data_IF_898031590641
#
_entry.id   IF_898031590641
#
_cell.length_a   1.000
_cell.length_b   1.000
_cell.length_c   1.000
_cell.angle_alpha   90.00
_cell.angle_beta   90.00
_cell.angle_gamma   90.00
#
_symmetry.space_group_name_H-M   'P 1'
#
loop_
_entity.id
_entity.type
_entity.pdbx_description
1 polymer ?
#
# COMPACT_ATOMS: atom_id res chain seq x y z
N UNK A 1 -7.57 -30.16 -9.65
CA UNK A 1 -5.92 -29.41 -9.73
C UNK A 1 -6.16 -29.44 -7.87
N UNK A 2 -5.16 -30.18 -7.57
CA UNK A 2 -4.78 -30.14 -5.83
C UNK A 2 -3.53 -29.45 -5.56
N UNK A 3 -3.91 -28.45 -4.23
CA UNK A 3 -2.99 -27.30 -3.90
C UNK A 3 -2.59 -27.82 -2.24
N UNK A 4 -1.21 -27.98 -2.16
CA UNK A 4 -0.57 -28.55 -0.77
C UNK A 4 -0.53 -27.26 -0.12
N UNK A 5 -1.52 -27.29 0.74
CA UNK A 5 -0.58 -25.85 1.87
C UNK A 5 0.00 -26.44 3.10
N UNK A 6 1.36 -26.25 2.67
CA UNK A 6 2.39 -26.47 3.56
C UNK A 6 2.80 -24.87 4.47
N UNK A 7 2.13 -23.96 4.38
CA UNK A 7 2.36 -22.53 5.25
C UNK A 7 1.45 -21.88 5.92
N UNK A 8 1.57 -21.15 7.30
CA UNK A 8 0.79 -20.30 8.11
C UNK A 8 0.39 -19.14 7.87
N UNK A 9 1.60 -18.81 6.47
CA UNK A 9 1.42 -17.44 6.03
C UNK A 9 0.92 -17.35 4.58
N UNK A 10 0.09 -15.93 4.81
CA UNK A 10 -0.73 -15.72 3.30
C UNK A 10 0.40 -15.85 2.16
N UNK A 11 0.01 -16.56 1.13
CA UNK A 11 0.75 -16.68 -0.17
C UNK A 11 0.14 -15.29 -1.07
N UNK A 12 1.00 -15.37 -2.34
CA UNK A 12 0.56 -14.50 -3.62
C UNK A 12 0.58 -15.53 -4.57
N UNK A 13 0.16 -14.74 -5.46
CA UNK A 13 0.27 -15.50 -7.28
C UNK A 13 1.70 -16.56 -7.35
N UNK A 14 2.65 -15.19 -7.11
CA UNK A 14 3.81 -16.01 -7.63
C UNK A 14 4.40 -16.80 -6.13
N UNK A 15 4.00 -16.73 -4.93
CA UNK A 15 4.20 -18.29 -4.26
C UNK A 15 3.43 -19.67 -4.31
N UNK A 16 2.72 -19.12 -5.44
CA UNK A 16 2.18 -20.22 -5.91
C UNK A 16 2.26 -20.54 -7.34
N UNK A 17 2.74 -19.79 -8.07
CA UNK A 17 3.44 -20.38 -9.15
C UNK A 17 4.59 -20.98 -9.24
N UNK A 18 5.91 -19.96 -8.33
CA UNK A 18 6.74 -20.69 -8.05
C UNK A 18 7.07 -21.83 -7.12
N UNK A 19 6.65 -21.41 -5.74
CA UNK A 19 6.39 -22.86 -4.79
C UNK A 19 5.72 -23.06 -4.56
N UNK A 20 4.56 -23.49 -5.78
CA UNK A 20 3.18 -24.41 -5.40
C UNK A 20 4.14 -25.68 -5.65
N UNK A 21 2.99 -27.04 -4.86
CA UNK A 21 3.32 -27.80 -5.34
C UNK A 21 1.82 -28.48 -5.91
N UNK A 22 1.79 -28.43 -6.72
CA UNK A 22 0.17 -27.95 -7.83
C UNK A 22 0.01 -30.05 -8.19
N UNK A 23 -0.55 -30.71 -7.99
CA UNK A 23 -1.11 -32.22 -8.76
C UNK A 23 -2.83 -31.81 -9.55
N UNK A 24 -1.96 -32.14 -10.70
CA UNK A 24 -3.47 -33.07 -11.30
C UNK A 24 -3.50 -34.00 -11.40
N UNK A 25 -4.61 -34.18 -11.85
CA UNK A 25 -5.75 -35.47 -11.71
C UNK A 25 -6.83 -36.44 -12.75
N UNK A 26 -6.92 -36.64 -13.20
CA UNK A 26 -8.16 -37.38 -14.11
C UNK A 26 -9.01 -37.00 -13.30
N UNK A 27 -10.75 -35.99 -13.90
CA UNK A 27 -11.73 -36.29 -13.44
C UNK A 27 -12.55 -37.21 -14.16
N UNK A 28 -13.35 -38.49 -13.95
CA UNK A 28 -13.81 -39.14 -14.57
C UNK A 28 -15.41 -39.09 -14.83
N UNK A 29 -15.85 -38.31 -14.62
CA UNK A 29 -17.33 -37.50 -14.41
C UNK A 29 -17.66 -35.70 -13.33
N UNK A 30 -18.73 -35.43 -14.07
CA UNK A 30 -18.97 -33.66 -13.25
C UNK A 30 -19.44 -34.17 -11.88
N UNK A 31 -20.14 -35.28 -11.83
CA UNK A 31 -20.43 -35.34 -9.83
C UNK A 31 -19.07 -35.92 -9.16
N UNK A 32 -17.72 -36.09 -9.85
CA UNK A 32 -16.88 -36.33 -8.97
C UNK A 32 -16.04 -35.93 -8.08
N UNK A 33 -16.55 -34.25 -8.00
CA UNK A 33 -15.63 -33.35 -7.08
C UNK A 33 -16.12 -33.41 -5.66
N UNK A 34 -17.07 -33.60 -5.25
CA UNK A 34 -17.15 -33.68 -3.76
C UNK A 34 -16.68 -35.29 -3.37
N UNK A 35 -16.58 -36.50 -3.99
CA UNK A 35 -16.76 -37.36 -3.23
C UNK A 35 -14.70 -37.38 -3.95
N UNK A 36 -14.12 -36.49 -4.38
CA UNK A 36 -12.65 -36.78 -4.93
C UNK A 36 -11.37 -37.23 -3.56
N UNK A 37 -10.80 -37.96 -3.62
CA UNK A 37 -9.85 -38.35 -2.90
C UNK A 37 -8.42 -38.47 -3.92
N UNK A 38 -7.88 -37.40 -3.88
CA UNK A 38 -6.49 -37.17 -4.04
C UNK A 38 -5.36 -38.62 -3.78
N UNK A 39 -5.54 -38.76 -2.81
CA UNK A 39 -4.79 -40.49 -2.51
C UNK A 39 -4.85 -41.18 -3.67
N UNK A 40 -6.13 -41.27 -3.49
CA UNK A 40 -6.53 -42.47 -4.52
C UNK A 40 -6.92 -42.34 -6.21
N UNK A 41 -6.88 -40.97 -6.53
CA UNK A 41 -7.08 -40.36 -8.01
C UNK A 41 -5.94 -40.65 -8.97
N UNK A 42 -6.21 -40.79 -10.21
CA UNK A 42 -5.39 -41.14 -11.17
C UNK A 42 -4.64 -39.61 -11.52
N UNK A 43 -3.02 -40.21 -11.77
CA UNK A 43 -2.51 -38.37 -11.86
C UNK A 43 -2.89 -38.20 -13.54
N UNK A 44 -3.05 -36.99 -13.66
CA UNK A 44 -3.43 -36.31 -15.36
C UNK A 44 -1.71 -36.28 -15.91
N UNK A 45 -1.72 -37.49 -17.18
CA UNK A 45 -0.21 -37.95 -17.80
C UNK A 45 -0.38 -36.90 -19.25
N UNK A 46 1.02 -36.35 -19.86
CA UNK A 46 0.94 -35.40 -20.91
C UNK A 46 0.45 -34.83 -21.08
N UNK A 47 -0.30 -33.70 -20.21
CA UNK A 47 -1.27 -32.61 -20.29
C UNK A 47 -0.85 -31.23 -19.35
N UNK A 48 -1.14 -30.43 -19.95
CA UNK A 48 -0.52 -29.17 -18.98
C UNK A 48 -1.85 -28.71 -19.20
N UNK A 49 -2.21 -27.37 -18.04
CA UNK A 49 -3.36 -26.48 -17.98
C UNK A 49 -2.63 -25.48 -18.06
N UNK A 50 -3.30 -24.19 -18.54
CA UNK A 50 -2.62 -22.44 -18.42
C UNK A 50 -3.55 -22.44 -17.79
N UNK A 51 -3.26 -21.66 -16.41
CA UNK A 51 -4.12 -20.63 -15.76
C UNK A 51 -3.57 -18.75 -16.22
N UNK A 52 -4.86 -18.33 -16.64
CA UNK A 52 -4.92 -17.03 -17.02
C UNK A 52 -4.69 -16.13 -15.20
N UNK A 53 -4.44 -14.67 -15.06
CA UNK A 53 -4.00 -14.41 -14.10
C UNK A 53 -5.22 -13.68 -12.78
N UNK A 54 -6.60 -13.62 -13.79
CA UNK A 54 -7.58 -13.74 -12.68
C UNK A 54 -7.63 -15.10 -11.94
N UNK A 55 -8.07 -16.34 -12.72
CA UNK A 55 -7.47 -17.52 -12.15
C UNK A 55 -6.99 -17.73 -10.92
N UNK A 56 -5.70 -17.64 -11.33
CA UNK A 56 -4.60 -17.48 -10.26
C UNK A 56 -4.93 -16.62 -9.12
N UNK A 57 -5.33 -15.40 -9.37
CA UNK A 57 -5.98 -14.72 -8.15
C UNK A 57 -7.04 -15.06 -7.43
N UNK A 58 -7.98 -15.57 -8.02
CA UNK A 58 -9.16 -16.40 -7.33
C UNK A 58 -8.26 -17.90 -6.34
N UNK A 59 -8.05 -18.94 -7.28
CA UNK A 59 -7.59 -19.41 -6.35
C UNK A 59 -6.31 -19.02 -5.22
N UNK A 60 -5.91 -18.18 -5.49
CA UNK A 60 -4.82 -17.21 -4.11
C UNK A 60 -5.60 -17.15 -2.74
N UNK A 61 -7.19 -16.27 -3.45
CA UNK A 61 -8.15 -15.92 -2.58
C UNK A 61 -9.12 -17.51 -1.92
N UNK A 62 -8.87 -18.31 -2.26
CA UNK A 62 -9.41 -19.42 -1.85
C UNK A 62 -8.38 -20.41 -0.95
N UNK A 63 -6.80 -20.55 -1.41
CA UNK A 63 -6.21 -20.91 -0.34
C UNK A 63 -5.70 -20.06 0.90
N UNK A 64 -5.90 -19.15 0.47
CA UNK A 64 -5.60 -17.80 1.70
C UNK A 64 -6.84 -17.97 2.73
N UNK A 65 -8.49 -18.07 2.32
CA UNK A 65 -9.41 -18.54 3.16
C UNK A 65 -8.91 -19.30 4.00
N UNK A 66 -8.67 -20.62 3.09
CA UNK A 66 -8.71 -21.89 4.36
C UNK A 66 -7.16 -21.77 5.24
N UNK A 67 -6.06 -20.92 4.62
CA UNK A 67 -5.06 -20.70 5.40
C UNK A 67 -5.90 -19.78 6.96
N UNK A 68 -6.44 -18.69 6.87
CA UNK A 68 -7.17 -17.79 7.74
C UNK A 68 -8.00 -18.68 8.64
N UNK A 69 -8.83 -19.56 8.07
CA UNK A 69 -9.79 -20.52 9.27
C UNK A 69 -8.84 -21.51 9.73
N UNK A 70 -7.96 -22.15 9.25
CA UNK A 70 -6.63 -23.26 10.12
C UNK A 70 -5.81 -22.27 10.80
N UNK A 71 -5.66 -21.53 10.70
CA UNK A 71 -4.81 -20.46 11.45
C UNK A 71 -5.09 -20.12 12.96
N UNK A 72 -3.85 -20.83 13.51
CA UNK A 72 -4.35 -20.73 15.14
C UNK A 72 -3.13 -20.00 15.39
N UNK A 73 -3.16 -18.50 15.99
CA UNK A 73 -2.21 -17.77 16.04
C UNK A 73 -1.57 -18.04 17.00
N UNK A 74 -0.27 -18.69 16.69
CA UNK A 74 0.79 -19.05 17.66
C UNK A 74 2.31 -18.11 16.72
N UNK A 75 2.57 -17.28 16.80
CA UNK A 75 3.55 -16.73 16.73
C UNK A 75 4.79 -17.58 17.18
N UNK A 76 5.40 -18.70 16.32
CA UNK A 76 7.21 -19.12 17.11
C UNK A 76 7.55 -19.40 18.53
N UNK A 77 7.83 -20.84 18.84
CA UNK A 77 7.06 -20.52 20.09
C UNK A 77 7.80 -19.66 21.62
N UNK A 78 6.74 -19.03 21.24
CA UNK A 78 6.35 -18.01 22.37
C UNK A 78 4.89 -18.59 23.67
N UNK A 79 4.99 -18.33 24.60
CA UNK A 79 4.07 -19.14 25.91
C UNK A 79 2.84 -18.54 25.69
N UNK A 80 1.53 -18.94 25.39
CA UNK A 80 0.38 -18.74 25.19
C UNK A 80 0.13 -17.71 26.05
N UNK A 81 0.16 -16.97 26.74
CA UNK A 81 0.51 -16.00 27.78
C UNK A 81 0.35 -14.55 27.09
N UNK A 82 1.66 -14.88 26.58
CA UNK A 82 3.26 -13.44 26.00
C UNK A 82 2.02 -12.40 25.08
N UNK A 83 1.62 -11.26 25.67
CA UNK A 83 0.70 -9.60 24.90
C UNK A 83 1.61 -9.45 24.15
N UNK A 84 1.59 -9.83 22.63
CA UNK A 84 2.62 -9.12 21.44
C UNK A 84 2.19 -7.60 21.35
N UNK A 85 3.08 -6.39 21.03
CA UNK A 85 2.81 -5.23 21.00
C UNK A 85 3.01 -5.66 19.23
N UNK A 86 1.41 -5.12 18.39
CA UNK A 86 1.54 -4.89 16.58
C UNK A 86 1.35 -3.71 16.38
N UNK A 87 1.83 -3.24 15.39
CA UNK A 87 2.81 -1.82 14.73
C UNK A 87 2.02 -1.78 13.93
N UNK A 88 1.20 -0.85 12.99
CA UNK A 88 0.84 -0.71 11.98
C UNK A 88 1.37 0.42 11.04
N UNK A 89 1.51 0.53 9.97
CA UNK A 89 1.61 1.36 9.15
C UNK A 89 1.09 1.28 7.94
N UNK A 90 0.97 2.54 7.15
CA UNK A 90 0.25 2.12 5.61
C UNK A 90 1.64 2.77 4.35
N UNK A 91 2.64 1.99 4.56
CA UNK A 91 3.74 2.42 3.97
C UNK A 91 4.51 1.07 4.08
N UNK A 92 5.29 0.37 3.38
CA UNK A 92 6.14 -1.03 3.49
C UNK A 92 7.64 -0.48 3.85
N UNK A 93 7.86 0.84 3.33
CA UNK A 93 9.01 1.33 3.72
C UNK A 93 8.93 1.35 5.40
N UNK A 94 8.07 2.08 6.01
CA UNK A 94 8.03 2.59 6.67
C UNK A 94 8.14 1.09 8.09
N UNK A 95 7.45 0.25 7.58
CA UNK A 95 7.13 -1.17 8.16
C UNK A 95 8.28 -1.43 8.22
N UNK A 96 9.36 -1.30 6.99
CA UNK A 96 10.42 -1.65 7.54
C UNK A 96 11.66 -1.45 8.14
N UNK A 97 11.37 -0.01 8.52
CA UNK A 97 12.50 0.39 9.62
C UNK A 97 11.64 0.17 10.88
N UNK A 98 10.69 0.01 11.27
CA UNK A 98 9.99 -0.62 12.42
C UNK A 98 10.36 -1.78 12.67
N UNK A 99 10.80 -2.59 11.72
CA UNK A 99 11.11 -4.38 11.76
C UNK A 99 12.73 -3.92 12.35
N UNK A 100 13.36 -2.99 11.72
CA UNK A 100 14.05 -3.21 12.28
C UNK A 100 15.02 -2.43 13.59
N UNK A 101 13.63 -1.47 13.86
CA UNK A 101 14.36 -0.70 14.95
C UNK A 101 13.34 -0.90 15.99
N UNK A 102 12.27 -1.83 16.11
CA UNK A 102 11.74 -1.99 17.61
C UNK A 102 12.52 -3.36 18.08
N UNK A 103 12.48 -3.53 19.26
CA UNK A 103 13.12 -4.73 19.84
C UNK A 103 11.68 -6.27 19.45
N UNK A 104 11.96 -7.84 20.07
CA UNK A 104 11.44 -8.68 20.01
C UNK A 104 11.12 -8.69 21.66
N UNK A 105 9.51 -9.27 21.86
CA UNK A 105 8.85 -9.41 20.91
C UNK A 105 7.86 -8.33 19.85
N UNK A 106 7.61 -8.47 18.85
CA UNK A 106 6.88 -7.73 17.88
C UNK A 106 5.86 -8.31 16.67
N UNK A 107 4.78 -7.68 16.64
CA UNK A 107 4.75 -7.89 14.67
C UNK A 107 4.58 -6.39 14.16
N UNK A 108 4.77 -6.35 13.04
CA UNK A 108 4.47 -5.39 12.55
C UNK A 108 4.11 -5.22 11.18
N UNK A 109 2.99 -4.93 10.86
CA UNK A 109 2.22 -4.59 9.34
C UNK A 109 2.57 -3.80 8.72
N UNK A 110 2.59 -3.63 7.40
CA UNK A 110 2.86 -2.47 6.81
C UNK A 110 1.52 -2.81 5.89
N UNK A 111 1.01 -1.49 5.24
CA UNK A 111 -0.48 -1.74 4.71
C UNK A 111 0.28 -1.03 3.05
N UNK A 112 0.25 -1.96 2.23
CA UNK A 112 0.80 -2.02 0.70
C UNK A 112 0.30 -0.84 -0.48
N UNK A 113 -0.04 0.43 0.32
CA UNK A 113 -1.04 1.58 -0.65
C UNK A 113 -0.37 2.57 -0.83
N UNK A 114 -1.44 3.75 -1.60
CA UNK A 114 -0.53 4.83 -1.68
C UNK A 114 -2.01 5.91 -1.66
N UNK A 115 -2.57 6.02 -0.12
CA UNK A 115 -3.44 6.89 -0.02
C UNK A 115 -4.38 8.30 -0.92
N UNK A 116 -3.05 8.77 -1.17
CA UNK A 116 -3.34 10.03 -1.83
C UNK A 116 -3.64 10.49 -3.24
N UNK A 117 -3.48 8.90 -4.40
CA UNK A 117 -4.13 8.70 -4.87
C UNK A 117 -4.83 7.59 -5.65
N UNK A 118 -5.52 7.89 -6.51
CA UNK A 118 -6.86 6.72 -6.73
C UNK A 118 -7.85 6.78 -6.58
N UNK A 119 -9.24 5.93 -6.81
CA UNK A 119 -10.05 5.99 -6.16
C UNK A 119 -10.64 5.39 -4.56
N UNK A 120 -11.06 6.30 -3.54
CA UNK A 120 -11.39 5.80 -2.04
C UNK A 120 -12.69 5.14 -2.17
N UNK A 121 -13.43 4.97 -2.84
CA UNK A 121 -14.70 4.54 -3.38
C UNK A 121 -15.03 3.23 -2.41
N UNK A 122 -15.69 3.33 -1.46
CA UNK A 122 -16.00 2.13 -0.68
C UNK A 122 -15.00 1.56 -0.42
N UNK A 123 -13.78 1.57 -0.80
CA UNK A 123 -12.31 0.71 -0.49
C UNK A 123 -12.27 -0.22 0.73
N UNK A 124 -13.31 -0.46 1.64
CA UNK A 124 -13.31 -1.30 2.21
C UNK A 124 -14.49 -2.37 2.04
N UNK A 125 -14.68 -2.71 0.62
CA UNK A 125 -15.50 -3.16 0.58
C UNK A 125 -14.93 -4.13 -1.01
N UNK A 126 -15.45 -4.96 -1.32
CA UNK A 126 -14.90 -5.93 -2.72
C UNK A 126 -15.08 -5.48 -3.78
N UNK A 127 -16.04 -4.48 -4.07
CA UNK A 127 -16.66 -3.63 -5.29
C UNK A 127 -15.36 -1.96 -5.50
N UNK A 128 -14.85 -1.77 -4.46
CA UNK A 128 -14.24 -0.37 -4.18
C UNK A 128 -12.87 -1.35 -4.24
N UNK A 129 -12.58 -2.36 -3.77
CA UNK A 129 -11.14 -2.71 -4.18
C UNK A 129 -10.78 -2.64 -5.66
N UNK A 130 -12.09 -3.50 -6.41
CA UNK A 130 -11.75 -3.62 -7.70
C UNK A 130 -11.94 -2.53 -8.73
N UNK A 131 -12.60 -1.61 -8.34
CA UNK A 131 -12.29 0.02 -9.08
C UNK A 131 -10.88 0.47 -8.76
N UNK A 132 -10.66 0.39 -7.30
CA UNK A 132 -8.90 0.53 -7.15
C UNK A 132 -7.83 0.22 -7.71
N UNK A 133 -7.98 -1.42 -7.68
CA UNK A 133 -7.03 -1.80 -8.11
C UNK A 133 -7.10 -1.99 -9.97
N UNK A 134 -8.26 -1.84 -10.84
CA UNK A 134 -8.36 -1.57 -11.73
C UNK A 134 -7.67 -0.23 -12.32
N UNK A 135 -7.84 0.68 -11.55
CA UNK A 135 -7.19 2.41 -11.74
C UNK A 135 -6.30 2.33 -11.62
N UNK A 136 -5.21 1.61 -10.36
CA UNK A 136 -4.23 1.53 -10.39
C UNK A 136 -3.58 0.96 -11.30
N UNK A 137 -3.98 -0.47 -12.26
CA UNK A 137 -3.89 -1.30 -13.32
C UNK A 137 -3.25 -0.07 -14.71
N UNK A 138 -4.41 0.42 -14.59
CA UNK A 138 -4.31 1.61 -16.28
C UNK A 138 -3.55 2.77 -16.03
N UNK A 139 -3.62 3.64 -14.72
CA UNK A 139 -3.08 5.06 -14.49
C UNK A 139 -1.74 4.54 -13.71
N UNK A 140 -1.02 3.75 -13.50
CA UNK A 140 -0.14 3.79 -12.71
C UNK A 140 1.29 2.91 -12.90
N UNK A 141 2.48 3.04 -13.32
CA UNK A 141 3.68 2.10 -13.43
C UNK A 141 4.40 1.98 -12.14
N UNK A 142 4.00 1.06 -11.67
CA UNK A 142 4.86 1.09 -10.29
C UNK A 142 6.39 0.15 -10.66
N UNK A 143 6.64 -0.48 -11.94
CA UNK A 143 7.39 -1.11 -12.41
C UNK A 143 7.73 -2.67 -11.83
N UNK A 144 6.63 -3.12 -10.94
CA UNK A 144 6.33 -4.18 -10.79
C UNK A 144 4.60 -4.72 -11.24
N UNK A 145 4.99 -6.10 -11.03
CA UNK A 145 3.25 -6.74 -11.39
C UNK A 145 2.72 -6.99 -10.54
N UNK A 146 0.91 -6.34 -11.20
CA UNK A 146 0.27 -5.93 -10.66
C UNK A 146 -0.34 -6.42 -9.54
N UNK A 147 -0.84 -8.05 -10.24
CA UNK A 147 -1.21 -9.18 -9.34
C UNK A 147 -0.52 -9.03 -7.92
N UNK A 148 0.87 -8.68 -7.91
CA UNK A 148 1.40 -8.19 -6.35
C UNK A 148 0.72 -7.67 -5.42
N UNK A 149 0.53 -6.23 -5.84
CA UNK A 149 -0.49 -5.68 -5.46
C UNK A 149 -1.68 -5.74 -4.71
N UNK A 150 -2.70 -6.52 -5.24
CA UNK A 150 -4.19 -7.01 -5.28
C UNK A 150 -3.42 -8.02 -3.94
N UNK A 151 -2.86 -9.11 -4.58
CA UNK A 151 -2.60 -10.21 -3.46
C UNK A 151 -2.17 -9.76 -2.24
N UNK A 152 -1.27 -8.47 -2.27
CA UNK A 152 -0.57 -7.66 -0.68
C UNK A 152 -1.69 -7.28 -0.43
N UNK A 153 -2.45 -6.63 -0.71
CA UNK A 153 -3.44 -5.59 -0.23
C UNK A 153 -4.38 -6.30 0.69
N UNK A 154 -5.24 -7.54 -0.45
CA UNK A 154 -5.90 -8.68 0.28
C UNK A 154 -5.37 -9.38 1.80
N UNK A 155 -4.00 -9.81 1.31
CA UNK A 155 -3.62 -10.40 2.29
C UNK A 155 -2.99 -9.54 3.98
N UNK A 156 -2.55 -8.43 3.68
CA UNK A 156 -2.69 -6.96 4.66
C UNK A 156 -3.82 -7.08 5.51
N UNK A 157 -5.19 -7.38 4.87
CA UNK A 157 -6.56 -7.41 4.87
C UNK A 157 -7.12 -8.35 6.53
N UNK A 158 -6.49 -9.36 5.73
CA UNK A 158 -6.39 -10.74 6.72
C UNK A 158 -5.57 -10.42 7.85
N UNK A 159 -4.18 -10.00 7.85
CA UNK A 159 -3.51 -9.49 8.73
C UNK A 159 -3.90 -9.15 9.82
N UNK A 160 -4.67 -7.98 9.34
CA UNK A 160 -5.15 -7.21 9.91
C UNK A 160 -6.66 -7.95 11.00
N UNK A 161 -7.44 -8.49 10.36
CA UNK A 161 -8.61 -9.31 10.73
C UNK A 161 -8.00 -10.48 11.69
N UNK A 162 -6.45 -10.68 11.40
CA UNK A 162 -6.29 -11.69 12.36
C UNK A 162 -5.93 -11.74 13.75
N UNK A 163 -5.70 -10.29 14.06
CA UNK A 163 -5.34 -9.50 15.16
C UNK A 163 -5.71 -10.25 16.74
N UNK A 164 -5.21 -10.53 17.21
CA UNK A 164 -5.95 -11.16 18.80
C UNK A 164 -6.21 -10.28 19.51
N UNK A 165 -7.69 -10.20 20.39
CA UNK A 165 -8.39 -8.94 20.63
C UNK A 165 -7.75 -8.60 22.38
N UNK A 166 -6.69 -9.36 22.46
CA UNK A 166 -5.74 -9.21 23.87
C UNK A 166 -4.63 -8.16 23.26
N UNK A 167 -4.00 -7.89 22.13
CA UNK A 167 -2.90 -7.25 22.11
C UNK A 167 -2.83 -5.52 21.23
N UNK A 168 -2.10 -4.98 22.13
CA UNK A 168 -2.34 -3.66 22.09
C UNK A 168 -1.67 -3.41 20.52
N UNK A 169 -2.28 -2.58 19.58
CA UNK A 169 -2.21 -1.86 18.64
C UNK A 169 -1.39 -0.15 18.22
N UNK A 170 -0.75 -0.80 17.81
CA UNK A 170 0.23 0.82 17.43
C UNK A 170 0.17 1.34 16.33
N UNK A 171 -0.58 2.08 15.88
CA UNK A 171 -0.88 2.88 14.58
C UNK A 171 0.18 4.10 14.48
N UNK A 172 1.38 4.23 13.34
CA UNK A 172 1.98 4.86 13.10
C UNK A 172 1.34 6.20 12.04
N UNK A 173 1.63 7.24 12.20
CA UNK A 173 1.20 8.18 11.09
C UNK A 173 2.11 9.36 11.05
N UNK A 174 1.81 10.11 10.31
CA UNK A 174 3.14 11.49 9.80
C UNK A 174 1.91 11.99 9.63
N UNK A 175 2.45 14.10 9.60
CA UNK A 175 1.60 14.92 8.45
C UNK A 175 1.76 14.78 7.12
N UNK A 176 1.36 14.13 6.43
CA UNK A 176 1.30 13.45 5.31
C UNK A 176 0.08 13.30 4.64
N UNK A 177 -0.13 13.23 3.56
CA UNK A 177 -1.57 12.59 2.76
C UNK A 177 -2.20 11.24 3.00
N UNK A 178 -1.17 10.81 2.31
CA UNK A 178 -1.20 9.44 2.71
C UNK A 178 -1.19 8.66 3.64
N UNK A 179 -0.34 9.19 4.64
CA UNK A 179 -0.32 8.05 6.48
C UNK A 179 -1.61 8.67 7.08
N UNK A 180 -2.42 10.05 6.49
CA UNK A 180 -3.55 10.63 7.37
C UNK A 180 -4.42 9.99 6.79
N UNK A 181 -4.82 9.58 5.27
CA UNK A 181 -6.17 8.94 4.87
C UNK A 181 -5.31 7.05 5.26
N UNK A 182 -4.33 6.55 5.36
CA UNK A 182 -3.87 5.40 5.76
C UNK A 182 -4.53 4.75 6.96
N UNK A 183 -4.15 5.96 8.20
CA UNK A 183 -4.47 6.02 9.60
C UNK A 183 -6.25 6.03 10.02
N UNK A 184 -6.96 6.51 8.77
CA UNK A 184 -8.37 6.72 9.10
C UNK A 184 -8.84 5.35 8.69
N UNK A 185 -8.51 4.50 7.46
CA UNK A 185 -8.85 3.69 7.03
C UNK A 185 -8.40 2.32 7.60
N UNK A 186 -7.66 2.18 8.05
CA UNK A 186 -6.74 1.49 9.35
C UNK A 186 -7.70 1.14 10.43
N UNK A 187 -8.24 2.25 10.86
CA UNK A 187 -9.12 2.61 11.93
C UNK A 187 -10.60 1.78 11.81
N UNK A 188 -10.58 1.85 10.70
CA UNK A 188 -12.06 1.31 10.02
C UNK A 188 -12.05 0.06 9.74
N UNK A 189 -10.78 -0.42 9.55
CA UNK A 189 -10.40 -1.99 9.12
C UNK A 189 -10.64 -2.50 10.67
N UNK A 190 -9.80 -1.63 11.78
CA UNK A 190 -9.97 -2.08 13.51
C UNK A 190 -11.26 -1.75 14.41
N UNK A 191 -12.00 -1.12 13.40
CA UNK A 191 -13.35 -0.68 14.16
C UNK A 191 -14.46 -1.57 15.03
N UNK A 192 -14.32 -2.72 14.81
CA UNK A 192 -15.10 -3.73 15.42
C UNK A 192 -13.91 -4.30 16.39
N UNK A 193 -12.84 -4.20 16.64
CA UNK A 193 -11.73 -4.95 17.55
C UNK A 193 -11.90 -4.32 18.80
N UNK A 194 -11.73 -5.58 19.68
CA UNK A 194 -11.53 -5.29 21.10
C UNK A 194 -10.76 -4.47 21.82
N UNK A 195 -9.10 -4.70 20.57
CA UNK A 195 -7.96 -3.80 21.29
C UNK A 195 -7.74 -2.70 21.36
N UNK A 196 -7.08 -2.76 22.43
CA UNK A 196 -6.43 -0.99 22.76
C UNK A 196 -5.79 -0.32 21.56
N UNK A 197 -5.59 0.55 20.78
CA UNK A 197 -5.16 0.91 19.71
C UNK A 197 -4.74 2.34 20.83
N UNK A 198 -3.34 2.64 19.62
CA UNK A 198 -2.57 3.83 20.66
C UNK A 198 -2.19 4.55 19.00
N UNK A 199 -2.39 5.91 19.15
CA UNK A 199 -1.89 6.71 17.91
C UNK A 199 -0.37 7.16 17.66
N UNK A 200 0.40 7.13 17.07
CA UNK A 200 1.85 7.57 17.04
C UNK A 200 1.69 8.46 15.83
N UNK A 201 1.77 9.76 16.13
CA UNK A 201 2.43 10.86 15.39
C UNK A 201 3.98 10.83 15.27
N UNK A 202 4.41 10.25 14.11
CA UNK A 202 5.60 10.20 13.81
C UNK A 202 6.05 11.57 13.56
N UNK A 203 5.85 12.61 13.06
CA UNK A 203 6.15 13.90 12.61
C UNK A 203 6.28 14.98 13.58
N UNK A 204 5.16 14.59 14.88
CA UNK A 204 4.93 15.48 16.42
C UNK A 204 5.99 14.61 17.10
N UNK A 205 6.18 13.85 17.46
CA UNK A 205 6.84 12.81 18.46
C UNK A 205 8.85 13.04 18.00
N UNK A 206 8.59 13.00 16.34
CA UNK A 206 10.45 13.42 16.08
C UNK A 206 10.66 14.86 16.11
N UNK A 207 9.48 15.87 16.32
CA UNK A 207 9.80 17.53 16.09
C UNK A 207 9.85 17.60 18.01
N UNK A 208 9.13 16.53 18.58
CA UNK A 208 9.76 17.04 20.10
C UNK A 208 11.23 16.29 20.78
N UNK A 209 11.26 14.75 20.25
CA UNK A 209 12.12 14.03 21.09
C UNK A 209 13.19 14.09 20.52
N UNK A 210 13.13 14.59 19.06
CA UNK A 210 14.95 13.62 18.25
C UNK A 210 15.39 15.22 17.57
N UNK A 211 14.65 16.01 17.48
CA UNK A 211 15.11 17.43 16.66
C UNK A 211 15.52 18.30 17.57
N UNK A 212 17.36 18.44 17.61
CA UNK A 212 17.76 19.53 18.54
C UNK A 212 17.37 21.55 18.38
N UNK A 213 17.23 21.42 19.68
CA UNK A 213 17.35 23.30 19.41
C UNK A 213 18.29 23.67 18.43
N UNK A 214 17.59 23.74 17.05
CA UNK A 214 18.50 24.04 15.88
C UNK A 214 18.68 23.28 14.87
N UNK A 215 18.26 22.25 14.63
CA UNK A 215 17.73 21.71 13.33
C UNK A 215 16.81 21.63 13.26
N UNK A 216 16.85 22.09 11.83
CA UNK A 216 15.21 22.57 11.09
C UNK A 216 14.54 21.38 10.13
N UNK A 217 15.04 19.87 10.53
CA UNK A 217 14.87 18.99 9.94
C UNK A 217 13.54 17.94 9.98
N UNK A 218 12.86 19.53 8.93
CA UNK A 218 11.18 18.09 8.92
C UNK A 218 11.38 17.16 8.37
N UNK A 219 10.34 16.11 9.29
CA UNK A 219 10.26 14.79 8.23
C UNK A 219 8.47 15.22 7.77
N UNK A 220 8.39 13.99 6.98
CA UNK A 220 7.32 14.09 6.00
C UNK A 220 6.27 12.84 6.23
N UNK A 221 7.46 11.78 6.02
CA UNK A 221 6.91 10.33 6.32
C UNK A 221 7.41 9.47 6.84
N UNK A 222 6.85 8.84 7.78
CA UNK A 222 7.38 7.81 8.83
C UNK A 222 8.41 7.27 8.28
N UNK A 223 8.94 6.72 7.03
CA UNK A 223 9.89 6.25 6.57
C UNK A 223 10.95 6.62 6.61
N UNK A 224 11.05 8.17 7.05
CA UNK A 224 12.14 9.07 6.99
C UNK A 224 12.54 9.46 8.19
N UNK A 225 12.63 8.84 9.12
CA UNK A 225 12.81 8.49 10.41
C UNK A 225 13.48 7.25 10.54
N UNK A 226 15.13 7.23 11.15
CA UNK A 226 15.85 6.40 10.89
C UNK A 226 15.85 5.08 12.65
N UNK A 227 15.58 4.04 11.75
CA UNK A 227 15.52 2.92 13.12
C UNK A 227 15.38 3.02 14.41
N UNK A 228 16.34 3.37 14.85
CA UNK A 228 17.45 3.57 15.88
C UNK A 228 16.32 5.14 16.54
N UNK A 229 15.62 5.96 15.49
CA UNK A 229 15.07 6.88 16.32
C UNK A 229 13.57 6.42 16.61
N UNK A 230 13.36 5.52 15.71
CA UNK A 230 11.54 4.83 15.90
C UNK A 230 11.42 4.42 16.90
N UNK A 231 12.59 3.90 17.68
CA UNK A 231 12.70 2.80 18.88
C UNK A 231 12.54 3.91 19.68
N UNK A 232 13.42 4.75 19.81
CA UNK A 232 12.93 5.88 20.90
C UNK A 232 11.97 6.54 21.20
N UNK A 233 11.10 7.01 19.88
CA UNK A 233 9.97 7.68 19.73
C UNK A 233 8.99 6.68 20.86
N UNK A 234 9.14 4.89 20.29
CA UNK A 234 7.98 4.01 20.96
C UNK A 234 8.24 3.92 22.23
N UNK A 235 9.52 3.81 22.97
CA UNK A 235 9.53 3.84 24.43
C UNK A 235 9.29 5.01 25.40
N UNK A 236 9.28 6.07 24.70
CA UNK A 236 8.76 7.56 24.93
C UNK A 236 7.07 7.44 25.15
N UNK A 237 6.18 6.49 24.35
CA UNK A 237 5.03 6.73 24.22
C UNK A 237 4.07 5.66 24.31
N UNK A 238 4.74 4.02 24.54
CA UNK A 238 3.97 2.80 25.00
C UNK A 238 3.34 2.75 25.85
N UNK A 239 3.63 3.89 27.14
CA UNK A 239 2.46 3.76 28.00
C UNK A 239 1.58 4.87 28.15
N UNK A 240 1.05 6.05 26.65
CA UNK A 240 0.60 6.65 26.61
C UNK A 240 -1.33 6.16 27.29
N UNK A 241 -2.01 6.82 26.89
CA UNK A 241 -3.81 6.47 27.14
C UNK A 241 -3.70 5.94 25.78
N UNK A 242 -4.75 4.27 25.43
CA UNK A 242 -5.61 4.54 24.58
C UNK A 242 -6.15 5.30 23.60
N UNK A 243 -6.45 5.29 22.53
CA UNK A 243 -7.12 6.36 21.97
C UNK A 243 -8.55 6.09 22.34
N UNK A 244 -9.36 7.80 22.40
CA UNK A 244 -10.70 7.71 23.03
C UNK A 244 -11.60 7.64 22.02
N UNK A 245 -12.50 6.84 22.53
CA UNK A 245 -13.45 7.02 21.71
C UNK A 245 -14.11 7.72 21.13
N UNK A 246 -14.12 9.07 21.15
CA UNK A 246 -14.86 10.31 20.43
C UNK A 246 -13.59 10.85 19.43
N UNK A 247 -12.14 10.65 19.59
CA UNK A 247 -11.78 10.58 18.42
C UNK A 247 -11.44 9.55 17.76
N UNK A 248 -11.28 8.18 17.85
CA UNK A 248 -12.10 7.33 17.16
C UNK A 248 -13.33 7.37 16.27
N UNK A 249 -14.80 7.78 16.90
CA UNK A 249 -15.96 7.62 16.04
C UNK A 249 -15.45 9.21 14.96
N UNK A 250 -14.49 10.29 15.08
CA UNK A 250 -14.73 10.82 14.28
C UNK A 250 -13.29 10.67 13.55
N UNK A 251 -12.44 9.80 13.58
CA UNK A 251 -11.58 9.38 12.68
C UNK A 251 -12.56 8.56 11.64
N UNK A 252 -13.47 7.53 12.00
CA UNK A 252 -14.09 6.69 11.18
C UNK A 252 -15.60 7.63 10.40
N UNK A 253 -15.69 8.19 10.66
CA UNK A 253 -16.57 9.42 10.19
C UNK A 253 -15.96 10.17 9.23
N UNK A 254 -15.00 10.47 9.43
CA UNK A 254 -13.61 10.76 8.30
C UNK A 254 -13.61 9.92 7.49
N UNK A 255 -13.39 8.89 7.43
CA UNK A 255 -13.02 7.69 6.59
C UNK A 255 -14.18 7.52 5.79
N UNK A 256 -15.65 6.90 6.26
CA UNK A 256 -16.57 7.28 5.34
C UNK A 256 -16.72 8.27 4.93
N UNK A 257 -16.76 9.61 4.97
CA UNK A 257 -16.61 10.70 4.25
C UNK A 257 -15.97 10.63 3.24
N UNK A 258 -14.30 10.25 3.09
CA UNK A 258 -13.31 10.30 2.34
C UNK A 258 -13.59 9.07 1.09
N UNK A 259 -14.30 7.59 1.89
CA UNK A 259 -15.02 6.73 1.18
C UNK A 259 -16.43 7.09 0.07
N UNK A 260 -16.53 8.46 -0.13
CA UNK A 260 -17.98 8.26 -1.04
C UNK A 260 -17.22 9.74 -1.62
N UNK A 261 -15.93 9.86 -1.65
CA UNK A 261 -14.99 11.21 -2.31
C UNK A 261 -15.16 10.42 -3.92
N UNK A 262 -14.96 10.94 -5.12
CA UNK A 262 -15.11 10.77 -6.43
C UNK A 262 -13.81 11.26 -6.88
N UNK A 263 -13.05 12.12 -6.61
CA UNK A 263 -11.81 12.50 -6.59
C UNK A 263 -10.79 11.58 -6.53
N UNK A 264 -9.70 11.56 -7.43
CA UNK A 264 -9.09 10.36 -7.82
C UNK A 264 -7.27 11.36 -6.68
N UNK A 265 -7.42 12.48 -6.44
CA UNK A 265 -6.63 13.05 -5.75
C UNK A 265 -6.54 13.76 -4.52
N UNK A 266 -5.88 13.84 -3.93
CA UNK A 266 -5.63 14.44 -2.58
C UNK A 266 -4.54 14.62 -2.24
N UNK A 267 -4.54 16.42 -1.41
CA UNK A 267 -3.15 16.66 -0.82
C UNK A 267 -3.34 16.84 0.36
N UNK A 268 -2.08 17.18 1.24
CA UNK A 268 -2.46 17.37 2.50
C UNK A 268 -1.87 18.97 2.85
N UNK A 269 -2.98 20.25 2.93
CA UNK A 269 -2.54 21.66 3.51
C UNK A 269 -3.21 21.78 4.45
N UNK A 270 -2.63 22.72 5.33
CA UNK A 270 -3.40 23.27 6.50
C UNK A 270 -3.42 22.23 7.16
N UNK A 271 -2.86 20.96 7.86
CA UNK A 271 -3.77 19.95 8.45
C UNK A 271 -4.70 19.50 7.74
N UNK A 272 -5.51 19.68 6.95
CA UNK A 272 -6.69 19.10 6.44
C UNK A 272 -6.66 18.25 5.42
N UNK A 273 -7.04 17.19 4.88
CA UNK A 273 -6.97 16.36 3.78
C UNK A 273 -7.99 16.93 2.70
N UNK A 274 -7.41 17.36 1.78
CA UNK A 274 -8.22 18.41 0.55
C UNK A 274 -8.25 17.12 -0.70
N UNK A 275 -9.42 17.09 -1.09
CA UNK A 275 -9.73 16.07 -2.47
C UNK A 275 -9.60 17.63 -3.81
N UNK A 276 -8.53 16.66 -4.40
CA UNK A 276 -8.72 17.73 -5.57
C UNK A 276 -9.00 17.05 -6.82
N UNK A 277 -9.10 18.20 -8.27
CA UNK A 277 -8.96 17.20 -9.67
C UNK A 277 -7.60 16.50 -10.12
N UNK A 278 -7.77 15.44 -10.74
CA UNK A 278 -6.70 15.51 -11.29
C UNK A 278 -5.64 15.84 -11.97
N UNK A 279 -6.16 16.88 -12.32
CA UNK A 279 -5.39 17.74 -12.90
C UNK A 279 -4.62 19.26 -12.33
N UNK A 280 -4.66 18.80 -11.18
CA UNK A 280 -4.21 20.02 -10.10
C UNK A 280 -2.90 20.23 -10.41
N UNK A 281 -2.15 19.36 -10.58
CA UNK A 281 -0.70 19.56 -10.83
C UNK A 281 -0.17 19.52 -12.40
N UNK A 282 -0.84 19.80 -13.21
CA UNK A 282 -0.65 19.99 -14.86
C UNK A 282 -0.15 20.82 -15.05
N UNK A 283 -0.88 22.28 -14.70
CA UNK A 283 -0.26 23.20 -14.99
C UNK A 283 1.21 23.43 -14.27
N UNK A 284 1.78 23.19 -12.79
CA UNK A 284 3.07 23.62 -12.57
C UNK A 284 3.80 22.49 -13.39
N UNK A 285 3.85 21.05 -14.08
CA UNK A 285 4.46 20.51 -15.16
C UNK A 285 4.40 20.92 -15.63
N UNK A 286 3.69 22.00 -16.82
CA UNK A 286 4.23 22.57 -17.25
C UNK A 286 4.82 23.65 -17.33
N UNK A 287 4.80 24.53 -16.35
CA UNK A 287 5.23 25.42 -15.66
C UNK A 287 6.79 25.09 -15.33
N UNK A 288 7.33 24.12 -14.97
CA UNK A 288 8.48 23.51 -14.51
C UNK A 288 8.70 22.97 -16.28
N UNK A 289 8.08 22.82 -17.17
CA UNK A 289 9.21 22.41 -18.19
C UNK A 289 9.47 23.24 -19.31
N UNK A 290 8.54 24.56 -18.86
CA UNK A 290 8.71 26.03 -19.72
C UNK A 290 10.19 26.41 -19.00
N UNK A 291 10.21 26.49 -17.76
CA UNK A 291 11.40 26.47 -16.78
C UNK A 291 12.82 25.91 -17.60
N UNK A 292 12.63 24.62 -17.85
CA UNK A 292 13.56 24.15 -18.21
C UNK A 292 14.20 24.25 -19.50
N UNK A 293 13.03 24.40 -20.71
CA UNK A 293 13.44 24.19 -21.44
C UNK A 293 14.29 26.34 -22.04
N UNK A 294 13.62 27.30 -21.27
CA UNK A 294 14.29 28.26 -20.81
C UNK A 294 16.16 28.11 -21.05
N UNK A 295 16.18 27.41 -19.67
CA UNK A 295 18.08 26.68 -19.60
C UNK A 295 18.40 26.67 -20.77
N UNK A 296 17.76 26.28 -22.07
CA UNK A 296 18.11 25.17 -23.06
C UNK A 296 19.10 26.61 -24.06
N UNK A 297 19.72 26.38 -24.72
CA UNK A 297 20.00 27.38 -26.06
C UNK A 297 19.21 26.75 -27.33
N UNK A 298 18.71 25.82 -27.17
CA UNK A 298 17.73 25.69 -28.11
C UNK A 298 16.70 24.35 -27.41
N UNK A 299 15.20 24.42 -27.46
CA UNK A 299 14.33 23.98 -26.79
C UNK A 299 14.23 22.55 -27.60
N UNK A 300 14.79 21.50 -26.81
CA UNK A 300 14.94 19.80 -27.26
C UNK A 300 14.02 19.61 -26.43
N UNK A 301 13.89 18.34 -26.49
CA UNK A 301 13.44 17.27 -25.51
C UNK A 301 14.41 16.77 -24.06
N UNK A 302 13.28 17.05 -23.06
CA UNK A 302 14.03 16.49 -21.58
C UNK A 302 13.67 15.63 -21.02
N UNK A 303 14.29 14.46 -20.36
CA UNK A 303 14.10 13.51 -19.89
C UNK A 303 12.75 13.58 -18.47
N UNK A 304 11.77 12.66 -18.73
CA UNK A 304 10.11 12.71 -17.94
C UNK A 304 11.27 12.49 -16.08
N UNK A 305 12.15 11.70 -16.00
CA UNK A 305 12.63 12.13 -14.34
C UNK A 305 13.39 13.55 -13.92
N UNK A 306 13.52 14.16 -15.28
CA UNK A 306 13.93 15.14 -14.43
C UNK A 306 12.60 16.41 -14.19
N UNK A 307 11.97 16.42 -15.47
CA UNK A 307 10.93 17.02 -14.90
C UNK A 307 10.05 16.79 -13.90
N UNK A 308 10.14 15.34 -13.53
CA UNK A 308 9.36 15.26 -12.20
C UNK A 308 10.09 15.31 -10.36
N UNK A 309 11.72 15.43 -10.90
CA UNK A 309 12.58 15.51 -9.72
C UNK A 309 12.50 17.49 -9.68
N UNK A 310 12.26 18.32 -10.96
CA UNK A 310 12.27 19.19 -10.55
C UNK A 310 11.16 19.76 -9.82
N UNK A 311 9.74 19.42 -10.39
CA UNK A 311 8.27 19.40 -9.76
C UNK A 311 8.22 19.12 -8.33
N UNK A 312 9.08 17.86 -7.68
CA UNK A 312 9.49 18.20 -6.17
C UNK A 312 10.33 18.40 -5.59
N UNK A 313 11.79 19.00 -6.15
CA UNK A 313 12.11 19.81 -5.44
C UNK A 313 11.97 21.13 -4.87
N UNK A 314 10.73 21.85 -5.96
CA UNK A 314 10.09 22.80 -5.89
C UNK A 314 9.04 23.01 -4.80
N UNK A 315 9.04 21.81 -4.30
CA UNK A 315 7.47 21.52 -3.57
C UNK A 315 7.67 21.24 -1.81
N UNK A 316 7.43 21.71 -1.09
CA UNK A 316 7.14 20.86 0.38
C UNK A 316 6.34 20.07 0.28
N UNK A 317 5.33 20.21 -0.23
CA UNK A 317 4.12 19.04 -0.23
C UNK A 317 4.79 17.65 -1.20
N UNK A 318 4.52 16.58 -0.43
CA UNK A 318 5.13 15.49 -1.28
C UNK A 318 4.16 15.49 -2.09
N UNK A 319 4.23 14.55 -3.04
CA UNK A 319 3.99 14.29 -4.44
C UNK A 319 4.09 12.69 -4.99
N UNK A 320 2.81 12.09 -5.51
CA UNK A 320 3.29 11.04 -5.47
C UNK A 320 3.83 10.72 -6.41
N UNK A 321 5.05 10.49 -6.80
CA UNK A 321 6.50 10.60 -8.22
C UNK A 321 5.48 9.57 -9.60
N UNK A 322 4.83 8.65 -9.49
CA UNK A 322 4.31 7.80 -10.62
C UNK A 322 3.00 8.27 -10.58
N UNK A 323 2.25 9.33 -9.66
CA UNK A 323 1.05 9.88 -10.25
C UNK A 323 1.77 11.09 -11.52
N UNK A 324 2.46 11.96 -10.77
CA UNK A 324 2.97 12.66 -11.85
C UNK A 324 3.59 12.61 -13.09
N UNK A 325 3.92 10.86 -13.33
CA UNK A 325 4.11 9.87 -14.35
C UNK A 325 3.11 9.99 -15.14
N UNK A 326 2.19 9.64 -14.47
CA UNK A 326 0.66 9.39 -15.53
C UNK A 326 -0.09 10.85 -15.91
N UNK A 327 0.29 11.78 -14.88
CA UNK A 327 0.15 12.97 -15.96
C UNK A 327 0.92 13.64 -16.84
N UNK A 328 1.95 13.42 -16.69
CA UNK A 328 2.56 13.64 -17.41
C UNK A 328 2.53 13.20 -18.89
N UNK A 329 1.84 11.41 -18.77
CA UNK A 329 1.15 10.22 -20.20
C UNK A 329 0.07 11.46 -20.70
N UNK A 330 -0.85 11.55 -19.31
CA UNK A 330 -2.03 12.44 -19.68
C UNK A 330 -1.95 13.62 -20.92
N UNK A 331 -0.74 14.43 -20.16
CA UNK A 331 -0.84 15.25 -21.11
C UNK A 331 0.30 15.28 -22.86
N UNK A 332 0.36 14.17 -23.03
CA UNK A 332 0.98 13.43 -23.71
C UNK A 332 -0.09 13.42 -25.07
N UNK A 333 -1.22 12.67 -24.47
CA UNK A 333 -2.42 12.18 -25.24
C UNK A 333 -3.05 13.01 -25.33
N UNK A 334 -3.34 13.65 -24.62
CA UNK A 334 -4.09 15.13 -24.41
C UNK A 334 -2.91 16.15 -25.59
N UNK A 335 -2.16 15.94 -26.39
CA UNK A 335 -1.70 16.80 -27.27
C UNK A 335 -0.63 18.29 -26.88
N UNK A 336 -0.80 18.52 -25.60
CA UNK A 336 0.21 19.52 -25.29
C UNK A 336 1.61 19.35 -25.10
N UNK A 337 2.31 18.21 -25.01
CA UNK A 337 3.75 17.55 -25.14
C UNK A 337 3.39 16.59 -26.42
N UNK A 338 5.40 16.72 -26.63
CA UNK A 338 5.52 15.77 -27.52
C UNK A 338 6.50 14.84 -26.86
N UNK A 339 6.36 13.74 -27.92
CA UNK A 339 6.43 12.16 -26.87
C UNK A 339 8.53 11.90 -27.70
N UNK A 340 9.50 11.76 -26.73
CA UNK A 340 10.56 10.92 -27.63
C UNK A 340 11.08 9.81 -26.93
N UNK A 341 10.94 8.10 -27.59
CA UNK A 341 11.66 7.52 -26.86
C UNK A 341 9.79 6.68 -26.11
N UNK A 342 9.88 5.49 -25.13
CA UNK A 342 8.76 4.46 -25.15
C UNK A 342 8.42 4.86 -23.89
N UNK A 343 7.04 5.41 -23.18
CA UNK A 343 6.95 5.44 -22.01
C UNK A 343 6.44 4.23 -21.29
N UNK A 344 7.95 3.15 -21.27
CA UNK A 344 7.83 1.98 -20.39
C UNK A 344 7.98 2.04 -18.62
N UNK A 345 8.80 3.39 -18.10
CA UNK A 345 8.94 4.30 -17.42
C UNK A 345 9.25 5.31 -17.09
N UNK A 346 9.38 5.87 -16.25
CA UNK A 346 9.79 7.26 -15.83
C UNK A 346 11.55 7.97 -16.51
N UNK A 347 12.47 6.72 -16.94
CA UNK A 347 13.51 6.55 -17.26
C UNK A 347 13.94 6.80 -18.85
N UNK A 348 12.89 6.31 -19.55
CA UNK A 348 12.16 5.93 -20.64
C UNK A 348 12.18 6.38 -22.09
N UNK A 349 11.89 7.73 -21.73
CA UNK A 349 11.12 8.74 -22.31
C UNK A 349 11.52 10.48 -22.30
N UNK A 350 11.25 10.79 -22.88
CA UNK A 350 11.55 12.51 -22.91
C UNK A 350 10.55 13.27 -23.36
N UNK A 351 10.37 14.12 -22.55
CA UNK A 351 9.36 15.28 -23.17
C UNK A 351 9.23 16.45 -23.83
N UNK A 352 8.68 17.13 -24.57
CA UNK A 352 9.00 18.35 -24.81
C UNK A 352 7.25 19.01 -24.96
N UNK A 353 7.06 20.56 -24.29
CA UNK A 353 6.08 21.64 -24.91
C UNK A 353 5.55 21.57 -26.68
N UNK A 354 4.53 21.10 -27.13
CA UNK A 354 4.15 21.37 -28.35
C UNK A 354 4.11 22.87 -28.36
N UNK A 355 4.46 23.32 -29.71
CA UNK A 355 4.22 24.54 -30.14
C UNK A 355 2.96 25.15 -29.91
#
# INVERSE_FOLDING_TARGET
MVYQIKTQNYVTALDVDENGEWQTFEAEKEDTFESFNHETGNHLEGRGFVLNQNDINHIVEIINGYIQNHKSYSPSPIEEDEVMPVHIVSSESAAGSLRVGLDWPKVVIGFPDSFSIGPLYNLHKKEGQTIRFEWIYEHINYEQDDYIYENKFSNTVREIDDIPGQFPIYTWYSNNVDEQIGLRFLLFLLRDKANDIFLLNSTELYAKYITSQGENRKISYTSQIESNDLRILFEKRRKDKPLSEQLRSQLLEEWLFLAQTKEDLRIWEKDEIKCVNEDYFDFLIIEILEMLHRKQEKKDFIKSGMVIGEVLSGKKELINVFFLEYRIRHLLYSGFLELKGIPKSIRHYSVKLRK
#
